data_IF_848800911852
#
_entry.id   IF_848800911852
#
_cell.length_a   1.000
_cell.length_b   1.000
_cell.length_c   1.000
_cell.angle_alpha   90.00
_cell.angle_beta   90.00
_cell.angle_gamma   90.00
#
_symmetry.space_group_name_H-M   'P 1'
#
loop_
_entity.id
_entity.type
_entity.pdbx_description
1 polymer ?
2 water ?
#
# COMPACT_ATOMS: atom_id res chain seq x y z
N UNK A 4 -0.27 3.98 -13.91
CA UNK A 4 -0.31 2.92 -12.85
C UNK A 4 -1.73 2.45 -12.62
N UNK A 5 -1.93 1.14 -12.59
CA UNK A 5 -3.25 0.62 -12.31
C UNK A 5 -3.05 -0.62 -11.46
N UNK A 6 -4.06 -0.96 -10.68
CA UNK A 6 -3.94 -2.12 -9.81
C UNK A 6 -5.27 -2.82 -9.62
N UNK A 7 -5.20 -4.11 -9.34
CA UNK A 7 -6.41 -4.89 -9.10
C UNK A 7 -6.17 -5.73 -7.85
N UNK A 8 -7.21 -5.88 -7.03
CA UNK A 8 -7.12 -6.67 -5.80
C UNK A 8 -7.95 -7.93 -5.99
N UNK A 9 -7.35 -9.09 -5.78
CA UNK A 9 -8.09 -10.35 -5.92
C UNK A 9 -9.17 -10.43 -4.84
N UNK A 10 -10.06 -11.40 -4.96
CA UNK A 10 -11.12 -11.56 -3.97
C UNK A 10 -10.56 -11.77 -2.57
N UNK A 11 -9.51 -12.58 -2.46
CA UNK A 11 -8.90 -12.85 -1.17
C UNK A 11 -8.22 -11.62 -0.58
N UNK A 12 -7.65 -10.77 -1.44
CA UNK A 12 -7.01 -9.55 -0.95
C UNK A 12 -8.10 -8.61 -0.44
N UNK A 13 -9.18 -8.48 -1.20
CA UNK A 13 -10.30 -7.62 -0.82
C UNK A 13 -10.90 -8.07 0.52
N UNK A 14 -11.15 -9.37 0.64
CA UNK A 14 -11.71 -9.91 1.88
C UNK A 14 -10.80 -9.58 3.05
N UNK A 15 -9.50 -9.81 2.86
CA UNK A 15 -8.53 -9.54 3.91
C UNK A 15 -8.55 -8.06 4.32
N UNK A 16 -8.43 -7.17 3.34
CA UNK A 16 -8.45 -5.74 3.65
C UNK A 16 -9.70 -5.39 4.45
N UNK A 17 -10.80 -6.07 4.13
CA UNK A 17 -12.07 -5.88 4.83
C UNK A 17 -11.99 -6.38 6.27
N UNK A 18 -11.43 -7.57 6.48
CA UNK A 18 -11.29 -8.13 7.83
C UNK A 18 -10.44 -7.20 8.69
N UNK A 19 -9.57 -6.43 8.03
CA UNK A 19 -8.70 -5.49 8.72
C UNK A 19 -9.32 -4.09 8.78
N UNK A 20 -10.54 -3.98 8.26
CA UNK A 20 -11.29 -2.72 8.27
C UNK A 20 -10.58 -1.54 7.62
N UNK A 21 -9.82 -1.77 6.55
CA UNK A 21 -9.11 -0.67 5.92
C UNK A 21 -9.37 -0.49 4.42
N UNK A 22 -10.26 -1.31 3.85
CA UNK A 22 -10.56 -1.24 2.42
C UNK A 22 -11.18 0.09 2.00
N UNK A 23 -11.85 0.73 2.94
CA UNK A 23 -12.53 2.00 2.71
C UNK A 23 -11.65 3.20 3.06
N UNK A 24 -10.42 2.93 3.48
CA UNK A 24 -9.50 3.98 3.88
C UNK A 24 -8.65 4.54 2.75
N UNK A 25 -7.89 5.58 3.07
CA UNK A 25 -6.97 6.15 2.11
C UNK A 25 -5.78 5.20 2.17
N UNK A 26 -5.45 4.57 1.06
CA UNK A 26 -4.33 3.64 1.05
C UNK A 26 -3.14 4.21 0.29
N UNK A 27 -1.96 3.99 0.85
CA UNK A 27 -0.72 4.47 0.25
C UNK A 27 0.22 3.29 0.04
N UNK A 28 0.53 3.00 -1.22
CA UNK A 28 1.44 1.91 -1.55
C UNK A 28 2.81 2.52 -1.78
N UNK A 29 3.80 2.06 -1.04
CA UNK A 29 5.14 2.60 -1.20
C UNK A 29 6.20 1.54 -0.98
N UNK A 30 7.43 1.87 -1.37
CA UNK A 30 8.55 0.96 -1.18
C UNK A 30 8.96 1.27 0.24
N UNK A 31 9.55 0.31 0.92
CA UNK A 31 9.97 0.55 2.28
C UNK A 31 11.46 0.22 2.37
N UNK A 32 12.30 1.22 2.12
CA UNK A 32 13.74 1.02 2.17
C UNK A 32 14.31 1.58 3.47
N UNK A 33 13.42 1.89 4.42
CA UNK A 33 13.82 2.44 5.70
C UNK A 33 13.99 3.95 5.67
N UNK A 34 13.84 4.55 4.49
CA UNK A 34 14.02 5.98 4.36
C UNK A 34 12.79 6.88 4.44
N UNK A 35 11.61 6.33 4.20
CA UNK A 35 10.39 7.13 4.24
C UNK A 35 9.80 7.34 5.62
N UNK A 36 8.91 8.32 5.75
CA UNK A 36 8.30 8.61 7.04
C UNK A 36 7.41 7.47 7.54
N UNK A 37 6.88 6.66 6.63
CA UNK A 37 6.02 5.54 7.01
C UNK A 37 6.70 4.17 7.08
N UNK A 38 8.02 4.14 7.25
CA UNK A 38 8.77 2.88 7.32
C UNK A 38 8.24 1.84 8.33
N UNK A 39 8.15 0.59 7.86
CA UNK A 39 7.65 -0.59 8.59
C UNK A 39 6.31 -0.39 9.26
N UNK A 49 11.05 -4.26 -1.25
CA UNK A 49 9.97 -4.49 -0.29
C UNK A 49 8.93 -3.37 -0.32
N UNK A 50 7.67 -3.72 -0.12
CA UNK A 50 6.61 -2.71 -0.13
C UNK A 50 5.66 -2.86 1.03
N UNK A 51 4.91 -1.80 1.29
CA UNK A 51 3.92 -1.85 2.35
C UNK A 51 2.74 -0.97 2.02
N UNK A 52 1.61 -1.31 2.62
CA UNK A 52 0.38 -0.55 2.44
C UNK A 52 0.17 0.27 3.69
N UNK A 53 0.11 1.58 3.53
CA UNK A 53 -0.10 2.46 4.66
C UNK A 53 -1.52 3.00 4.56
N UNK A 54 -2.29 2.91 5.63
CA UNK A 54 -3.64 3.45 5.57
C UNK A 54 -3.80 4.71 6.41
N UNK A 55 -4.63 5.63 5.92
CA UNK A 55 -4.89 6.90 6.59
C UNK A 55 -6.37 7.22 6.48
N UNK A 56 -6.80 8.29 7.15
CA UNK A 56 -8.21 8.68 7.07
C UNK A 56 -8.45 9.85 6.14
N UNK A 57 -7.36 10.51 5.75
CA UNK A 57 -7.40 11.64 4.83
C UNK A 57 -6.16 11.53 3.95
N UNK A 58 -6.20 12.18 2.80
CA UNK A 58 -5.08 12.14 1.87
C UNK A 58 -3.83 12.82 2.42
N UNK A 59 -2.68 12.29 2.04
CA UNK A 59 -1.39 12.85 2.45
C UNK A 59 -0.84 13.54 1.19
N UNK A 60 -0.69 14.87 1.23
CA UNK A 60 -0.17 15.59 0.07
C UNK A 60 1.20 15.11 -0.45
N UNK A 61 1.96 14.42 0.40
CA UNK A 61 3.26 13.90 -0.04
C UNK A 61 3.06 12.68 -0.96
N UNK A 62 1.83 12.19 -1.04
CA UNK A 62 1.51 11.02 -1.87
C UNK A 62 0.23 11.32 -2.65
N UNK A 63 0.32 12.19 -3.67
CA UNK A 63 -0.79 12.62 -4.51
C UNK A 63 -1.15 11.80 -5.74
N UNK A 64 -0.25 10.93 -6.18
CA UNK A 64 -0.49 10.13 -7.37
C UNK A 64 -1.47 8.98 -7.17
N UNK A 65 -2.55 9.01 -7.94
CA UNK A 65 -3.57 7.99 -7.83
C UNK A 65 -3.23 6.75 -8.65
N UNK A 66 -3.49 5.60 -8.06
CA UNK A 66 -3.26 4.34 -8.73
C UNK A 66 -4.66 3.92 -9.15
N UNK A 67 -4.89 3.91 -10.46
CA UNK A 67 -6.18 3.55 -11.00
C UNK A 67 -6.57 2.11 -10.70
N UNK A 68 -7.86 1.91 -10.45
CA UNK A 68 -8.43 0.60 -10.18
C UNK A 68 -9.92 0.71 -10.44
N UNK A 69 -10.57 -0.42 -10.63
CA UNK A 69 -12.00 -0.44 -10.90
C UNK A 69 -12.74 -0.97 -9.69
N UNK A 70 -12.10 -0.92 -8.53
CA UNK A 70 -12.72 -1.43 -7.32
C UNK A 70 -13.05 -0.37 -6.28
N UNK A 71 -12.98 0.89 -6.68
CA UNK A 71 -13.31 2.02 -5.81
C UNK A 71 -12.41 2.14 -4.61
N UNK A 72 -11.15 1.75 -4.78
CA UNK A 72 -10.19 1.84 -3.70
C UNK A 72 -9.43 3.16 -3.84
N UNK A 73 -9.36 3.92 -2.76
CA UNK A 73 -8.64 5.18 -2.77
C UNK A 73 -7.19 4.88 -2.43
N UNK A 74 -6.42 4.49 -3.44
CA UNK A 74 -5.02 4.13 -3.26
C UNK A 74 -4.09 5.10 -3.98
N UNK A 75 -3.05 5.53 -3.27
CA UNK A 75 -2.08 6.50 -3.78
C UNK A 75 -0.63 6.06 -3.65
N UNK A 76 0.25 6.88 -4.22
CA UNK A 76 1.69 6.66 -4.16
C UNK A 76 2.38 8.00 -4.47
N UNK A 77 3.70 7.99 -4.55
CA UNK A 77 4.44 9.22 -4.84
C UNK A 77 5.24 9.09 -6.13
N UNK A 78 5.77 10.20 -6.61
CA UNK A 78 6.54 10.16 -7.84
C UNK A 78 7.77 9.28 -7.65
N UNK A 79 8.33 9.31 -6.45
CA UNK A 79 9.49 8.48 -6.17
C UNK A 79 9.15 6.99 -6.14
N UNK A 80 8.09 6.66 -5.42
CA UNK A 80 7.67 5.26 -5.29
C UNK A 80 7.13 4.64 -6.57
N UNK A 81 6.57 5.44 -7.47
CA UNK A 81 6.02 4.87 -8.70
C UNK A 81 7.05 4.29 -9.65
N UNK A 82 8.31 4.71 -9.53
CA UNK A 82 9.34 4.18 -10.41
C UNK A 82 9.68 2.73 -10.09
N UNK A 83 9.41 2.30 -8.86
CA UNK A 83 9.68 0.92 -8.48
C UNK A 83 8.45 0.02 -8.55
N UNK A 84 7.31 0.60 -8.93
CA UNK A 84 6.09 -0.18 -9.04
C UNK A 84 6.08 -0.68 -10.48
N UNK A 85 5.12 -1.52 -10.83
CA UNK A 85 5.09 -2.04 -12.19
C UNK A 85 3.76 -1.87 -12.87
N UNK A 86 3.67 -2.21 -14.16
CA UNK A 86 2.43 -2.09 -14.94
C UNK A 86 1.43 -3.20 -14.65
N UNK A 87 0.16 -2.83 -14.54
CA UNK A 87 -0.92 -3.78 -14.28
C UNK A 87 -0.66 -4.60 -13.02
N UNK A 88 -0.59 -3.91 -11.88
CA UNK A 88 -0.33 -4.57 -10.62
C UNK A 88 -1.53 -5.33 -10.07
N UNK A 89 -1.23 -6.38 -9.34
CA UNK A 89 -2.23 -7.21 -8.71
C UNK A 89 -1.81 -7.42 -7.26
N UNK A 90 -2.73 -7.20 -6.34
CA UNK A 90 -2.46 -7.44 -4.92
C UNK A 90 -3.27 -8.69 -4.56
N UNK A 91 -2.59 -9.69 -4.01
CA UNK A 91 -3.25 -10.93 -3.63
C UNK A 91 -2.98 -11.24 -2.17
N UNK A 92 -3.69 -12.23 -1.64
CA UNK A 92 -3.52 -12.63 -0.25
C UNK A 92 -3.62 -14.15 -0.16
N UNK A 93 -2.59 -14.79 0.40
CA UNK A 93 -2.58 -16.25 0.57
C UNK A 93 -1.36 -16.63 1.40
N UNK A 94 -1.42 -17.78 2.07
CA UNK A 94 -0.29 -18.18 2.91
C UNK A 94 -0.12 -17.14 4.03
N UNK A 95 -1.22 -16.50 4.40
CA UNK A 95 -1.20 -15.49 5.45
C UNK A 95 -0.48 -14.19 5.13
N UNK A 96 -0.26 -13.91 3.85
CA UNK A 96 0.43 -12.67 3.50
C UNK A 96 -0.08 -11.95 2.26
N UNK A 97 0.06 -10.63 2.26
CA UNK A 97 -0.34 -9.81 1.12
C UNK A 97 0.83 -9.90 0.16
N UNK A 98 0.54 -10.08 -1.12
CA UNK A 98 1.59 -10.16 -2.12
C UNK A 98 1.27 -9.23 -3.28
N UNK A 99 2.29 -8.52 -3.75
CA UNK A 99 2.14 -7.58 -4.86
C UNK A 99 2.93 -8.07 -6.07
N UNK A 100 2.31 -7.99 -7.24
CA UNK A 100 2.94 -8.43 -8.48
C UNK A 100 2.47 -7.59 -9.66
N UNK A 101 3.11 -7.78 -10.80
CA UNK A 101 2.75 -7.06 -12.02
C UNK A 101 3.03 -7.96 -13.23
N UNK A 102 2.97 -7.39 -14.43
CA UNK A 102 3.24 -8.16 -15.64
C UNK A 102 4.69 -8.62 -15.69
N UNK A 103 5.56 -7.96 -14.93
CA UNK A 103 6.97 -8.29 -14.90
C UNK A 103 7.33 -9.36 -13.86
N UNK A 104 6.36 -9.73 -13.03
CA UNK A 104 6.61 -10.75 -12.03
C UNK A 104 6.28 -10.34 -10.61
N UNK A 105 6.77 -11.12 -9.64
CA UNK A 105 6.52 -10.84 -8.23
C UNK A 105 7.37 -9.68 -7.73
N UNK A 106 6.71 -8.71 -7.10
CA UNK A 106 7.36 -7.52 -6.56
C UNK A 106 7.68 -7.71 -5.08
N UNK A 107 6.75 -8.30 -4.35
CA UNK A 107 6.94 -8.54 -2.93
C UNK A 107 5.91 -9.55 -2.46
N UNK A 108 6.38 -10.68 -1.94
CA UNK A 108 5.47 -11.72 -1.47
C UNK A 108 4.96 -11.54 -0.05
N UNK A 109 5.49 -10.56 0.66
CA UNK A 109 5.04 -10.32 2.03
C UNK A 109 4.95 -8.82 2.32
N UNK A 110 3.94 -8.19 1.74
CA UNK A 110 3.69 -6.76 1.90
C UNK A 110 3.11 -6.50 3.29
N UNK A 111 3.68 -5.51 3.98
CA UNK A 111 3.21 -5.16 5.32
C UNK A 111 2.12 -4.09 5.28
N UNK A 112 1.32 -4.03 6.34
CA UNK A 112 0.28 -3.03 6.45
C UNK A 112 0.56 -2.21 7.70
N UNK A 113 0.49 -0.90 7.57
CA UNK A 113 0.74 -0.05 8.72
C UNK A 113 -0.23 1.10 8.86
N UNK A 114 -0.62 1.34 10.11
CA UNK A 114 -1.51 2.44 10.47
C UNK A 114 -0.63 3.69 10.39
N UNK A 115 -0.85 4.51 9.36
CA UNK A 115 -0.05 5.70 9.16
C UNK A 115 0.05 6.66 10.34
N UNK A 116 -1.09 7.01 10.91
CA UNK A 116 -1.12 7.92 12.03
C UNK A 116 -0.30 7.34 13.17
N UNK A 117 -0.49 6.06 13.46
CA UNK A 117 0.26 5.42 14.54
C UNK A 117 1.76 5.51 14.30
N UNK A 118 2.18 5.26 13.06
CA UNK A 118 3.60 5.34 12.70
C UNK A 118 4.17 6.72 13.01
N UNK A 119 3.50 7.76 12.52
CA UNK A 119 3.94 9.14 12.74
C UNK A 119 3.98 9.51 14.23
N UNK A 120 2.94 9.11 14.97
CA UNK A 120 2.85 9.39 16.40
C UNK A 120 4.07 8.84 17.14
N UNK A 121 4.38 7.57 16.90
CA UNK A 121 5.52 6.93 17.54
C UNK A 121 6.80 7.62 17.07
N UNK A 122 6.87 7.95 15.79
CA UNK A 122 8.03 8.63 15.23
C UNK A 122 8.29 9.89 16.04
N UNK A 123 7.23 10.65 16.26
CA UNK A 123 7.29 11.89 17.01
C UNK A 123 7.67 11.69 18.48
N UNK A 124 7.07 10.71 19.14
CA UNK A 124 7.39 10.49 20.54
C UNK A 124 8.81 10.02 20.82
N UNK A 125 9.33 9.09 20.02
CA UNK A 125 10.69 8.63 20.26
C UNK A 125 11.66 9.80 20.16
N UNK A 126 11.27 10.83 19.41
CA UNK A 126 12.10 12.03 19.23
C UNK A 126 11.95 13.03 20.38
#
# INVERSE_FOLDING_TARGET
MSLLNIKFTDNAVDYLKRREILDKILILITDDGGGKYSIQGGSCSMGAHFSIIWLDKVDPDYPVKIANEQNVKIYTSDFDKTMLGPNMVMDYNAGSLSLSSDEGLLDGSVDIGNGAALLKANKNVQMGINRQCEGHHHHHH
#
